data_IF_495089799571
#
_entry.id   IF_495089799571
#
_cell.length_a   1.000
_cell.length_b   1.000
_cell.length_c   1.000
_cell.angle_alpha   90.00
_cell.angle_beta   90.00
_cell.angle_gamma   90.00
#
_symmetry.space_group_name_H-M   'P 1'
#
loop_
_entity.id
_entity.type
_entity.pdbx_description
1 polymer ?
#
# COMPACT_ATOMS: atom_id res chain seq x y z
N UNK A 1 -25.62 -4.89 6.63
CA UNK A 1 -23.75 -5.06 6.03
C UNK A 1 -23.06 -3.84 7.38
N UNK A 2 -21.60 -4.62 7.86
CA UNK A 2 -21.09 -3.62 8.89
C UNK A 2 -19.70 -3.06 8.72
N UNK A 3 -19.01 -2.91 9.02
CA UNK A 3 -17.54 -2.28 9.00
C UNK A 3 -16.74 -3.56 9.02
N UNK A 4 -16.73 -4.27 9.87
CA UNK A 4 -16.86 -6.37 9.89
C UNK A 4 -16.74 -6.48 8.41
N UNK A 5 -18.22 -6.73 7.79
CA UNK A 5 -18.06 -7.01 6.59
C UNK A 5 -17.22 -6.97 5.59
N UNK A 6 -16.80 -5.37 5.23
CA UNK A 6 -16.04 -5.06 4.50
C UNK A 6 -14.38 -5.54 4.84
N UNK A 7 -13.94 -5.84 5.91
CA UNK A 7 -12.58 -5.87 6.18
C UNK A 7 -12.49 -7.50 6.18
N UNK A 8 -13.69 -7.92 6.32
CA UNK A 8 -14.08 -9.80 5.97
C UNK A 8 -13.42 -9.52 4.43
N UNK A 9 -14.40 -9.07 3.36
CA UNK A 9 -14.20 -9.46 2.31
C UNK A 9 -12.57 -8.99 2.12
N UNK A 10 -12.23 -7.96 2.92
CA UNK A 10 -10.83 -7.93 2.29
C UNK A 10 -9.68 -8.75 2.94
N UNK A 11 -9.76 -9.76 3.67
CA UNK A 11 -8.84 -10.62 4.49
C UNK A 11 -9.06 -11.93 3.13
N UNK A 12 -10.72 -12.46 3.01
CA UNK A 12 -10.42 -13.46 1.68
C UNK A 12 -10.22 -13.06 0.79
N UNK A 13 -9.72 -11.53 0.19
CA UNK A 13 -9.57 -11.43 -1.28
C UNK A 13 -11.00 -11.29 -2.45
N UNK A 14 -11.96 -11.07 -1.69
CA UNK A 14 -13.49 -11.05 -2.49
C UNK A 14 -13.52 -9.50 -3.10
N UNK A 15 -12.75 -9.34 -4.09
CA UNK A 15 -12.85 -7.96 -4.84
C UNK A 15 -14.40 -7.59 -5.86
N UNK A 16 -15.14 -8.45 -6.01
CA UNK A 16 -16.84 -8.07 -6.45
C UNK A 16 -17.49 -7.91 -5.27
N UNK A 17 -17.43 -8.25 -4.02
CA UNK A 17 -18.04 -7.95 -2.19
C UNK A 17 -17.19 -6.66 -2.21
N UNK A 18 -16.11 -6.18 -2.12
CA UNK A 18 -15.24 -5.06 -2.35
C UNK A 18 -16.33 -4.17 -3.12
N UNK A 19 -15.81 -3.84 -4.21
CA UNK A 19 -16.25 -3.12 -5.62
C UNK A 19 -17.89 -3.00 -5.06
N UNK A 20 -18.91 -3.87 -4.31
CA UNK A 20 -20.31 -3.36 -4.03
C UNK A 20 -20.28 -2.66 -2.97
N UNK A 21 -19.42 -2.99 -2.09
CA UNK A 21 -19.42 -2.10 -1.01
C UNK A 21 -18.90 -0.63 -1.35
N UNK A 22 -17.96 -0.71 -1.92
CA UNK A 22 -17.46 0.81 -1.92
C UNK A 22 -18.49 1.40 -2.68
N UNK A 23 -19.01 1.06 -3.80
CA UNK A 23 -20.22 1.48 -4.77
C UNK A 23 -21.21 1.87 -4.16
N UNK A 24 -21.84 0.84 -3.30
CA UNK A 24 -23.16 0.96 -2.95
C UNK A 24 -23.61 1.36 -1.13
N UNK A 25 -22.17 1.50 -0.73
CA UNK A 25 -22.45 2.11 0.65
C UNK A 25 -21.76 3.54 0.94
N UNK A 26 -22.18 4.27 2.11
CA UNK A 26 -20.90 5.29 2.32
C UNK A 26 -20.07 4.67 3.50
N UNK A 27 -19.00 4.33 2.85
CA UNK A 27 -17.53 4.57 3.39
C UNK A 27 -16.62 5.65 3.60
N UNK A 28 -16.02 5.54 4.64
CA UNK A 28 -15.21 6.45 5.40
C UNK A 28 -13.79 6.47 4.79
N UNK A 29 -13.29 7.39 4.69
CA UNK A 29 -11.35 7.51 4.62
C UNK A 29 -10.91 6.12 5.57
N UNK A 30 -11.40 6.34 6.69
CA UNK A 30 -10.33 5.16 8.00
C UNK A 30 -10.83 3.83 7.60
N UNK A 31 -12.43 3.67 6.96
CA UNK A 31 -12.32 2.35 6.50
C UNK A 31 -12.01 2.02 5.37
N UNK A 32 -11.47 3.01 4.39
CA UNK A 32 -10.99 2.53 2.83
C UNK A 32 -9.87 2.27 3.29
N UNK A 33 -8.82 3.02 4.24
CA UNK A 33 -7.54 3.06 4.56
C UNK A 33 -7.32 1.94 5.29
N UNK A 34 -7.89 1.39 6.42
CA UNK A 34 -8.02 0.25 7.10
C UNK A 34 -7.64 -1.69 5.84
N UNK A 35 -9.01 -0.88 5.43
CA UNK A 35 -9.09 -2.10 4.26
C UNK A 35 -7.62 -2.34 2.83
N UNK A 36 -7.17 -0.46 2.34
CA UNK A 36 -5.94 -0.75 1.75
C UNK A 36 -4.88 -1.48 2.70
N UNK A 37 -4.89 -1.36 3.90
CA UNK A 37 -3.67 -2.22 4.91
C UNK A 37 -3.62 -3.40 5.27
N UNK A 38 -4.98 -3.78 5.14
CA UNK A 38 -5.11 -5.33 5.16
C UNK A 38 -4.82 -6.24 3.59
N UNK A 39 -5.35 -5.28 2.89
CA UNK A 39 -4.81 -6.14 1.54
C UNK A 39 -3.73 -6.11 1.05
N UNK A 40 -2.81 -5.11 1.47
CA UNK A 40 -1.15 -4.80 0.90
C UNK A 40 -0.78 -5.63 2.09
N UNK A 41 -1.43 -5.79 3.76
CA UNK A 41 -0.66 -7.16 4.45
C UNK A 41 -0.82 -8.11 4.03
N UNK A 42 -1.89 -8.89 3.61
CA UNK A 42 -2.28 -10.14 2.75
C UNK A 42 -1.80 -10.27 0.75
N UNK A 43 -1.16 -9.48 0.53
CA UNK A 43 -0.77 -9.31 -0.93
C UNK A 43 -1.81 -9.61 -1.69
N UNK A 44 -2.78 -8.43 -1.39
CA UNK A 44 -3.88 -9.45 -2.76
C UNK A 44 -3.73 -8.01 -3.56
N UNK A 45 -2.90 -8.19 -4.36
CA UNK A 45 -2.30 -7.30 -5.26
C UNK A 45 -3.74 -6.85 -6.41
N UNK A 46 -4.66 -7.47 -6.66
CA UNK A 46 -5.83 -7.04 -7.52
C UNK A 46 -7.14 -5.77 -6.86
N UNK A 47 -6.85 -6.06 -5.00
CA UNK A 47 -7.67 -5.37 -4.57
C UNK A 47 -6.81 -4.25 -4.15
N UNK A 48 -5.41 -4.39 -3.81
CA UNK A 48 -4.50 -3.09 -4.20
C UNK A 48 -4.87 -2.31 -5.35
N UNK A 49 -4.88 -2.75 -6.22
CA UNK A 49 -5.21 -1.91 -7.44
C UNK A 49 -6.72 -1.15 -7.49
N UNK A 50 -7.39 -1.93 -7.07
CA UNK A 50 -8.81 -1.38 -6.84
C UNK A 50 -8.75 -0.36 -5.75
N UNK A 51 -8.86 -0.43 -4.46
CA UNK A 51 -8.78 0.77 -3.34
C UNK A 51 -8.02 1.69 -3.14
N UNK A 52 -6.47 1.62 -4.26
CA UNK A 52 -5.56 2.47 -3.98
C UNK A 52 -6.22 3.68 -4.86
N UNK A 53 -7.43 3.72 -5.42
CA UNK A 53 -8.19 4.65 -6.82
C UNK A 53 -9.12 5.02 -5.57
N UNK A 54 -9.69 4.61 -4.85
CA UNK A 54 -10.74 5.48 -3.69
C UNK A 54 -9.80 5.64 -2.07
N UNK A 55 -8.86 5.67 -2.03
CA UNK A 55 -8.41 5.93 -1.19
C UNK A 55 -7.43 7.38 -1.48
N UNK A 56 -7.96 8.52 -0.81
CA UNK A 56 -6.96 9.86 -0.50
C UNK A 56 -5.95 10.09 -0.40
N UNK A 57 -5.43 9.40 1.31
CA UNK A 57 -4.19 9.40 1.46
C UNK A 57 -4.10 8.08 1.98
N UNK A 58 -2.66 7.34 1.73
CA UNK A 58 -2.25 6.08 2.55
C UNK A 58 -1.34 6.53 3.18
N UNK A 59 -1.97 5.38 4.58
CA UNK A 59 -1.27 4.87 5.61
C UNK A 59 -0.01 4.31 5.70
N UNK A 60 1.03 5.13 6.35
CA UNK A 60 1.85 4.47 6.71
C UNK A 60 2.60 3.23 6.67
N UNK A 61 1.65 2.27 7.39
CA UNK A 61 1.76 0.96 7.73
C UNK A 61 1.61 -0.19 6.32
N UNK A 62 0.78 0.92 5.32
CA UNK A 62 1.03 -0.25 3.88
C UNK A 62 1.84 -0.48 3.45
N UNK A 63 2.85 0.64 3.75
CA UNK A 63 4.01 0.72 3.00
C UNK A 63 4.86 -0.22 3.77
N UNK A 64 5.15 0.22 5.26
CA UNK A 64 5.76 -1.10 6.18
C UNK A 64 5.40 -2.92 5.83
N UNK A 65 3.94 -3.28 5.74
CA UNK A 65 3.38 -4.25 6.09
C UNK A 65 3.10 -4.69 4.41
N UNK A 66 3.50 -4.40 3.72
CA UNK A 66 3.19 -4.83 2.31
C UNK A 66 3.79 -6.24 1.91
N UNK A 67 4.70 -6.96 2.86
CA UNK A 67 5.56 -8.26 3.35
C UNK A 67 5.75 -9.17 3.92
N UNK A 68 4.51 -8.31 5.10
CA UNK A 68 4.51 -9.64 6.49
C UNK A 68 3.39 -10.60 5.94
N UNK A 69 3.13 -10.99 5.11
CA UNK A 69 2.59 -12.31 4.74
C UNK A 69 3.58 -13.33 3.85
N UNK A 70 3.15 -14.44 5.04
CA UNK A 70 3.92 -15.48 4.50
C UNK A 70 3.39 -16.42 2.70
N UNK A 71 2.68 -16.07 2.22
CA UNK A 71 1.70 -16.46 1.28
C UNK A 71 2.02 -15.06 0.16
N UNK A 72 3.86 -14.12 0.08
CA UNK A 72 3.68 -13.32 -0.79
C UNK A 72 5.10 -13.82 -1.45
N UNK A 73 4.51 -13.28 -2.41
CA UNK A 73 6.11 -13.74 -3.53
C UNK A 73 6.75 -12.12 -3.67
N UNK A 74 8.03 -12.09 -3.34
CA UNK A 74 8.83 -11.22 -3.66
C UNK A 74 8.43 -10.14 -4.78
N UNK A 75 8.25 -10.08 -6.14
CA UNK A 75 7.32 -9.81 -6.89
C UNK A 75 6.02 -9.11 -6.78
N UNK A 76 5.24 -9.85 -6.13
CA UNK A 76 4.02 -9.41 -5.45
C UNK A 76 4.24 -8.31 -5.07
N UNK A 77 5.36 -8.63 -3.79
CA UNK A 77 5.08 -6.90 -2.65
C UNK A 77 6.15 -6.24 -3.49
N UNK A 78 7.16 -6.28 -4.42
CA UNK A 78 7.49 -5.11 -5.28
C UNK A 78 6.48 -4.62 -5.86
N UNK A 79 5.70 -5.04 -7.03
CA UNK A 79 3.93 -4.50 -7.14
C UNK A 79 3.44 -4.09 -6.46
N UNK A 80 3.05 -4.13 -5.48
CA UNK A 80 2.35 -3.71 -4.68
C UNK A 80 2.96 -2.30 -3.52
N UNK A 81 4.23 -2.41 -3.68
CA UNK A 81 5.01 -1.15 -3.27
C UNK A 81 5.20 0.21 -4.40
N UNK A 82 5.01 -0.37 -5.64
CA UNK A 82 5.48 0.02 -6.77
C UNK A 82 4.21 0.93 -6.74
N UNK A 83 2.55 1.03 -7.07
CA UNK A 83 1.47 1.14 -6.85
C UNK A 83 1.22 2.13 -6.06
N UNK A 84 1.83 1.92 -4.25
CA UNK A 84 1.46 2.88 -3.40
C UNK A 84 2.48 3.51 -3.34
N UNK A 85 4.07 3.96 -4.29
CA UNK A 85 4.78 4.84 -4.31
C UNK A 85 4.07 6.17 -5.51
N UNK A 86 3.46 5.10 -6.52
CA UNK A 86 3.04 6.08 -7.79
C UNK A 86 2.10 6.67 -7.36
N UNK A 87 0.98 6.29 -6.30
CA UNK A 87 0.56 6.93 -5.75
C UNK A 87 0.71 8.33 -4.71
N UNK A 88 1.42 8.18 -4.28
CA UNK A 88 2.61 9.06 -3.79
C UNK A 88 1.70 10.31 -2.21
N UNK A 89 0.66 9.81 -2.04
CA UNK A 89 -0.56 10.46 -1.03
C UNK A 89 -0.16 9.97 -0.19
N UNK A 90 1.12 10.14 1.18
CA UNK A 90 1.03 9.32 2.29
C UNK A 90 0.63 10.01 3.24
N UNK A 91 0.21 9.90 4.22
CA UNK A 91 -0.51 10.86 5.82
C UNK A 91 0.69 11.19 6.15
N UNK A 92 1.99 10.56 5.98
CA UNK A 92 3.10 11.77 6.83
C UNK A 92 3.97 11.31 5.33
N UNK A 93 4.71 12.57 5.58
CA UNK A 93 6.32 12.51 4.64
C UNK A 93 7.22 11.41 5.81
N UNK A 94 7.82 10.69 4.80
CA UNK A 94 8.75 9.51 5.65
C UNK A 94 10.52 9.95 4.35
N UNK A 95 11.73 9.57 5.17
CA UNK A 95 12.78 8.98 4.38
C UNK A 95 13.20 7.62 4.72
N UNK A 96 13.99 7.49 4.26
CA UNK A 96 14.83 5.76 3.70
C UNK A 96 15.07 4.95 5.23
N UNK A 97 15.15 5.93 6.36
CA UNK A 97 15.64 5.50 7.59
C UNK A 97 14.23 5.55 8.32
N UNK A 98 13.13 5.56 8.35
CA UNK A 98 12.04 5.09 8.70
C UNK A 98 11.32 3.94 7.88
N UNK A 99 12.42 3.71 6.84
CA UNK A 99 11.60 1.97 6.35
C UNK A 99 12.47 1.03 7.12
N UNK A 100 11.69 0.39 8.14
CA UNK A 100 12.47 -0.97 8.51
C UNK A 100 11.43 -1.79 7.98
N UNK A 101 12.56 -2.77 7.23
CA UNK A 101 12.22 -4.13 6.82
C UNK A 101 12.39 -5.31 7.70
N UNK A 102 11.08 -5.95 7.92
CA UNK A 102 11.22 -7.11 9.19
C UNK A 102 12.65 -7.77 8.49
N UNK A 103 13.42 -8.71 9.76
CA UNK A 103 14.67 -9.70 9.38
C UNK A 103 14.37 -10.95 8.44
N UNK A 104 13.13 -11.13 8.11
CA UNK A 104 12.86 -12.22 7.55
C UNK A 104 12.65 -11.62 5.82
N UNK A 105 13.19 -10.70 5.84
CA UNK A 105 12.68 -10.08 3.81
C UNK A 105 13.71 -10.92 3.16
N UNK A 106 13.06 -11.06 2.31
CA UNK A 106 14.69 -11.96 1.38
C UNK A 106 15.90 -11.27 0.91
N UNK A 107 16.70 -10.80 0.92
CA UNK A 107 17.60 -10.29 0.07
C UNK A 107 17.41 -9.40 -1.36
N UNK A 108 16.59 -9.99 -2.25
CA UNK A 108 16.15 -9.26 -3.20
C UNK A 108 15.36 -8.50 -2.89
N UNK A 109 14.02 -8.85 -2.16
CA UNK A 109 13.11 -7.83 -1.76
C UNK A 109 13.36 -6.53 -1.57
N UNK A 110 14.65 -6.69 -0.04
CA UNK A 110 14.77 -5.64 0.49
C UNK A 110 15.92 -4.59 -0.72
N UNK A 111 16.65 -5.15 -1.71
CA UNK A 111 17.36 -4.40 -2.45
C UNK A 111 16.52 -3.73 -3.27
N UNK A 112 15.44 -4.09 -4.08
CA UNK A 112 13.91 -4.04 -5.10
C UNK A 112 13.58 -2.79 -4.23
N UNK A 113 13.33 -2.42 -3.03
CA UNK A 113 12.08 -2.14 -2.25
C UNK A 113 13.15 -0.67 -1.76
N UNK A 114 14.14 -1.38 -1.67
CA UNK A 114 15.54 0.11 -1.27
C UNK A 114 15.63 1.28 -2.11
N UNK A 115 15.63 0.37 -3.53
CA UNK A 115 15.87 1.05 -5.06
C UNK A 115 14.74 1.88 -5.24
N UNK A 116 13.36 1.16 -5.35
CA UNK A 116 12.04 1.68 -5.36
C UNK A 116 11.72 3.27 -4.21
N UNK A 117 12.03 2.84 -3.02
CA UNK A 117 11.86 3.90 -2.50
C UNK A 117 12.78 5.53 -2.30
N UNK A 118 13.94 4.73 -2.81
CA UNK A 118 15.15 5.76 -3.11
C UNK A 118 14.65 6.66 -4.04
N UNK A 119 14.35 6.17 -5.01
CA UNK A 119 14.12 6.85 -6.79
C UNK A 119 12.77 7.69 -6.52
N UNK A 120 11.78 6.84 -5.72
CA UNK A 120 10.13 7.95 -5.06
C UNK A 120 10.83 8.84 -4.44
N UNK A 121 11.99 9.05 -3.06
CA UNK A 121 12.51 9.87 -2.85
C UNK A 121 13.30 11.06 -3.02
N UNK A 122 14.09 10.55 -4.35
CA UNK A 122 15.50 11.51 -4.49
C UNK A 122 15.63 11.24 -5.82
N UNK A 123 14.50 10.84 -6.92
CA UNK A 123 14.88 10.57 -8.05
C UNK A 123 14.41 12.04 -8.55
N UNK A 124 14.67 12.44 -9.66
CA UNK A 124 14.54 13.87 -10.83
C UNK A 124 13.24 13.82 -11.15
N UNK A 125 12.37 13.12 -11.19
CA UNK A 125 11.22 13.14 -11.49
C UNK A 125 10.25 12.92 -10.77
N UNK A 126 10.84 13.08 -9.05
CA UNK A 126 10.09 12.71 -8.02
C UNK A 126 9.09 14.10 -7.76
N UNK A 127 7.96 13.50 -7.19
CA UNK A 127 7.30 14.44 -6.69
C UNK A 127 7.71 15.42 -5.62
N UNK A 128 8.31 14.65 -4.74
CA UNK A 128 8.87 15.33 -3.18
C UNK A 128 10.44 16.51 -3.69
N UNK A 129 10.98 15.66 -4.86
CA UNK A 129 12.51 16.67 -5.31
C UNK A 129 11.72 17.62 -5.51
N UNK A 130 10.94 18.02 -6.30
CA UNK A 130 10.61 18.81 -7.14
C UNK A 130 9.62 20.13 -6.02
N UNK A 131 9.30 19.35 -4.90
CA UNK A 131 9.02 20.34 -3.73
C UNK A 131 9.91 21.22 -3.03
N UNK A 132 11.06 20.85 -3.50
CA UNK A 132 11.83 21.56 -1.95
C UNK A 132 13.12 22.11 -3.01
N UNK A 133 12.81 22.65 -3.72
CA UNK A 133 14.04 23.45 -4.69
C UNK A 133 13.57 24.87 -4.57
N UNK A 134 12.78 25.31 -3.75
CA UNK A 134 11.85 26.54 -3.94
C UNK A 134 11.95 27.57 -2.33
#
# INVERSE_FOLDING_TARGET
MTTGDFYYYCRLGNLNEIKNYVENHCITSEILQEGLHIVCYDGKLEIVEYLINHVDTIPMKCLFWCYSAYSNTDEKCCKILELLLDHGKFVKQFNLKDICFYNDVTPYFRERARELITNYLYGLDSQLYNENIF
#
